data_IF_544974481464
#
_entry.id   IF_544974481464
#
_cell.length_a   1.000
_cell.length_b   1.000
_cell.length_c   1.000
_cell.angle_alpha   90.00
_cell.angle_beta   90.00
_cell.angle_gamma   90.00
#
_symmetry.space_group_name_H-M   'P 1'
#
loop_
_entity.id
_entity.type
_entity.pdbx_description
1 polymer ?
#
# COMPACT_ATOMS: atom_id res chain seq x y z
N UNK A 1 14.18 -3.63 51.66
CA UNK A 1 13.01 -3.84 51.28
C UNK A 1 12.59 -2.65 50.33
N UNK A 2 12.96 -2.58 48.64
CA UNK A 2 12.56 -2.01 47.84
C UNK A 2 13.29 -2.74 46.05
N UNK A 3 12.49 -3.33 46.05
CA UNK A 3 12.63 -4.10 44.64
C UNK A 3 12.15 -2.26 43.30
N UNK A 4 13.28 -2.31 42.93
CA UNK A 4 13.37 -1.55 41.95
C UNK A 4 13.19 -2.25 40.68
N UNK A 5 12.04 -2.91 39.87
CA UNK A 5 11.29 -3.03 38.37
C UNK A 5 12.04 -2.11 37.54
N UNK A 6 13.49 -2.72 37.26
CA UNK A 6 14.16 -2.17 35.97
C UNK A 6 13.25 -2.36 34.57
N UNK A 7 12.70 -1.91 33.81
CA UNK A 7 11.86 -1.98 33.14
C UNK A 7 12.83 -1.89 31.95
N UNK A 8 13.79 -3.31 31.28
CA UNK A 8 14.49 -3.16 30.31
C UNK A 8 13.19 -2.56 28.89
N UNK A 9 13.63 -1.50 28.68
CA UNK A 9 12.93 -0.74 27.48
C UNK A 9 13.32 -2.14 26.20
N UNK A 10 12.91 -2.84 25.92
CA UNK A 10 12.98 -3.79 25.04
C UNK A 10 13.27 -2.76 23.57
N UNK A 11 15.05 -2.76 23.34
CA UNK A 11 15.50 -1.89 22.10
C UNK A 11 14.78 -2.40 21.37
N UNK A 12 14.02 -1.18 20.50
CA UNK A 12 13.33 -0.61 19.56
C UNK A 12 14.87 -1.86 18.51
N UNK A 13 14.28 -2.43 17.92
CA UNK A 13 14.97 -3.23 16.98
C UNK A 13 15.43 -2.19 15.35
N UNK A 14 17.39 -2.27 15.67
CA UNK A 14 18.07 -1.21 14.47
C UNK A 14 17.17 -0.43 13.18
N UNK A 15 17.31 0.12 12.71
CA UNK A 15 16.44 0.29 11.74
C UNK A 15 16.98 0.00 10.77
N UNK A 16 18.26 -0.72 10.63
CA UNK A 16 19.26 -1.33 9.65
C UNK A 16 18.55 -2.99 9.40
N UNK A 17 18.26 -3.39 10.78
CA UNK A 17 17.67 -4.70 10.87
C UNK A 17 16.27 -4.92 10.71
N UNK A 18 15.94 -4.23 9.72
CA UNK A 18 14.19 -4.49 9.19
C UNK A 18 14.56 -5.16 7.87
N UNK A 19 14.00 -6.61 7.29
CA UNK A 19 14.03 -6.79 6.48
C UNK A 19 13.61 -5.23 4.85
N UNK A 20 14.27 -5.42 4.02
CA UNK A 20 14.04 -4.22 3.21
C UNK A 20 12.26 -4.40 2.37
N UNK A 21 11.67 -6.01 2.63
CA UNK A 21 10.29 -5.69 2.10
C UNK A 21 9.45 -5.24 3.68
N UNK A 22 9.90 -5.64 4.83
CA UNK A 22 9.38 -5.09 6.15
C UNK A 22 9.54 -3.77 6.08
N UNK A 23 10.28 -3.19 5.03
CA UNK A 23 10.72 -1.51 5.63
C UNK A 23 9.66 -1.18 4.38
N UNK A 24 9.70 -1.64 3.41
CA UNK A 24 8.81 -1.03 2.47
C UNK A 24 7.02 -1.48 2.71
N UNK A 25 6.81 -2.40 3.74
CA UNK A 25 5.65 -2.80 4.16
C UNK A 25 5.24 -2.17 5.34
N UNK A 26 5.83 -1.25 6.17
CA UNK A 26 6.10 -0.69 7.29
C UNK A 26 5.28 1.26 6.81
N UNK A 27 5.97 1.73 5.73
CA UNK A 27 6.28 2.85 5.15
C UNK A 27 4.95 3.04 4.55
N UNK A 28 4.50 1.57 3.82
CA UNK A 28 3.29 1.41 2.91
C UNK A 28 2.19 1.66 4.33
N UNK A 29 2.40 0.83 5.54
CA UNK A 29 0.91 1.15 6.53
C UNK A 29 1.15 2.82 7.07
N UNK A 30 2.04 3.37 6.99
CA UNK A 30 2.54 5.31 7.72
C UNK A 30 1.75 5.88 6.30
N UNK A 31 1.38 5.81 5.10
CA UNK A 31 0.67 6.19 3.89
C UNK A 31 -0.70 5.98 3.96
N UNK A 32 -1.07 4.79 4.52
CA UNK A 32 -2.27 3.92 4.92
C UNK A 32 -2.96 4.83 5.87
N UNK A 33 -2.21 5.41 6.49
CA UNK A 33 -2.99 5.79 7.73
C UNK A 33 -3.60 7.25 7.81
N UNK A 34 -2.10 7.96 6.85
CA UNK A 34 -1.91 9.23 6.20
C UNK A 34 -3.43 9.80 5.61
N UNK A 35 -3.66 8.84 4.44
CA UNK A 35 -4.66 8.61 3.58
C UNK A 35 -5.79 8.25 4.20
N UNK A 36 -5.50 7.82 5.15
CA UNK A 36 -7.47 7.80 6.23
C UNK A 36 -7.75 9.20 7.50
N UNK A 37 -6.63 9.09 7.65
CA UNK A 37 -6.83 10.92 8.51
C UNK A 37 -7.15 11.80 7.23
N UNK A 38 -7.14 11.95 6.28
CA UNK A 38 -7.61 12.99 5.34
C UNK A 38 -8.78 12.71 4.65
N UNK A 39 -9.46 11.23 4.80
CA UNK A 39 -10.84 10.39 4.61
C UNK A 39 -11.27 11.03 5.51
N UNK A 40 -11.16 10.82 6.74
CA UNK A 40 -12.02 11.41 8.19
C UNK A 40 -12.12 12.49 8.02
N UNK A 41 -11.36 13.33 7.39
CA UNK A 41 -11.44 15.07 7.64
C UNK A 41 -12.14 15.87 7.30
N UNK A 42 -13.26 17.06 7.68
CA UNK A 42 -14.43 17.55 6.53
C UNK A 42 -13.64 18.14 5.46
N UNK A 43 -14.84 17.93 4.57
CA UNK A 43 -14.48 18.40 3.40
C UNK A 43 -13.58 17.90 2.09
N UNK A 44 -13.60 16.72 2.19
CA UNK A 44 -12.36 15.50 1.47
C UNK A 44 -13.44 15.21 0.47
N UNK A 45 -14.50 15.81 0.12
CA UNK A 45 -15.53 15.51 -1.01
C UNK A 45 -15.82 16.88 -1.67
N UNK A 46 -15.56 17.65 -0.77
CA UNK A 46 -16.00 19.09 -1.14
C UNK A 46 -15.07 19.69 -2.73
N UNK A 47 -15.50 19.76 -3.76
CA UNK A 47 -14.82 20.20 -4.94
C UNK A 47 -14.66 20.98 -4.81
N UNK A 48 -14.18 21.86 -3.68
CA UNK A 48 -13.16 22.90 -3.70
C UNK A 48 -11.86 22.66 -2.85
N UNK A 49 -11.53 21.61 -2.89
CA UNK A 49 -10.46 21.14 -1.06
C UNK A 49 -9.14 20.32 -1.65
N UNK A 50 -7.89 21.02 -1.20
CA UNK A 50 -6.45 20.54 -1.31
C UNK A 50 -6.30 19.21 -0.76
N UNK A 51 -6.99 18.74 -0.26
CA UNK A 51 -6.87 17.10 -0.23
C UNK A 51 -6.96 15.92 -1.08
N UNK A 52 -8.09 16.10 -2.36
CA UNK A 52 -7.89 15.03 -2.91
C UNK A 52 -6.58 14.15 -3.31
N UNK A 53 -6.02 15.31 -3.83
CA UNK A 53 -4.48 15.45 -4.72
C UNK A 53 -3.76 13.89 -3.89
N UNK A 54 -3.73 14.90 -2.59
CA UNK A 54 -2.54 14.25 -1.65
C UNK A 54 -3.30 13.03 -0.48
N UNK A 55 -4.84 12.54 -1.42
CA UNK A 55 -5.41 11.34 -0.68
C UNK A 55 -4.80 10.23 -1.73
N UNK A 56 -5.44 10.79 -2.85
CA UNK A 56 -5.18 9.26 -3.80
C UNK A 56 -3.56 9.31 -3.98
N UNK A 57 -2.55 10.08 -4.17
CA UNK A 57 -1.42 10.14 -3.95
C UNK A 57 -0.96 8.98 -2.85
N UNK A 58 -1.38 9.07 -1.82
CA UNK A 58 -1.27 8.21 -0.05
C UNK A 58 -1.13 6.97 -0.69
N UNK A 59 -2.78 6.83 -0.86
CA UNK A 59 -3.38 5.46 -1.40
C UNK A 59 -2.67 4.88 -2.74
N UNK A 60 -1.92 5.65 -3.14
CA UNK A 60 -0.99 4.91 -4.49
C UNK A 60 0.02 4.17 -4.26
N UNK A 61 0.86 5.29 -3.18
CA UNK A 61 2.56 4.96 -2.93
C UNK A 61 2.03 3.62 -1.70
N UNK A 62 0.68 3.83 -1.23
CA UNK A 62 0.41 2.85 -0.03
C UNK A 62 0.59 1.12 -1.09
N UNK A 63 -0.17 1.08 -1.82
CA UNK A 63 -0.62 -0.02 -2.71
C UNK A 63 0.99 -0.24 -3.85
N UNK A 64 1.55 0.74 -4.26
CA UNK A 64 2.88 0.25 -4.72
C UNK A 64 3.68 0.36 -3.18
N UNK A 65 4.07 0.57 -2.53
CA UNK A 65 4.97 -0.07 -1.44
C UNK A 65 4.74 -1.40 -1.01
N UNK A 66 3.59 -1.70 -0.94
CA UNK A 66 2.97 -3.19 -0.26
C UNK A 66 3.09 -4.53 -1.40
N UNK A 67 3.21 -3.67 -2.40
CA UNK A 67 3.41 -4.27 -3.68
C UNK A 67 4.58 -4.94 -3.83
N UNK A 68 5.74 -3.73 -3.74
CA UNK A 68 7.20 -3.69 -4.00
C UNK A 68 7.61 -4.42 -2.75
N UNK A 69 7.01 -4.25 -1.56
CA UNK A 69 7.18 -5.45 -0.44
C UNK A 69 7.47 -7.21 -0.96
N UNK A 70 5.98 -7.25 -1.21
CA UNK A 70 5.45 -8.60 -1.44
C UNK A 70 6.82 -9.45 -2.87
N UNK A 71 6.93 -8.59 -4.09
CA UNK A 71 7.94 -8.63 -4.72
C UNK A 71 9.11 -8.93 -4.19
N UNK A 72 9.65 -8.04 -3.46
CA UNK A 72 10.90 -8.13 -2.51
C UNK A 72 10.85 -9.48 -1.43
N UNK A 73 9.81 -9.94 -1.06
CA UNK A 73 9.41 -11.12 -0.62
C UNK A 73 10.07 -12.08 -1.03
N UNK A 74 9.73 -12.41 -2.38
CA UNK A 74 9.69 -13.19 -3.79
C UNK A 74 11.46 -13.28 -3.62
N UNK A 75 12.31 -12.29 -3.38
CA UNK A 75 13.77 -13.06 -3.54
C UNK A 75 14.12 -11.57 -4.23
N UNK A 76 13.48 -10.79 -5.11
CA UNK A 76 13.44 -9.74 -6.16
C UNK A 76 15.10 -8.54 -5.29
N UNK A 77 15.66 -8.64 -5.96
CA UNK A 77 16.48 -6.91 -5.84
C UNK A 77 15.51 -5.88 -5.70
N UNK A 78 15.79 -4.29 -4.95
CA UNK A 78 15.73 -3.20 -5.54
C UNK A 78 15.97 -2.67 -6.51
N UNK A 79 17.11 -2.93 -7.55
CA UNK A 79 17.64 -2.85 -8.91
C UNK A 79 17.04 -3.21 -9.62
N UNK A 80 15.92 -4.76 -9.16
CA UNK A 80 15.37 -5.07 -10.54
C UNK A 80 13.93 -4.95 -10.14
N UNK A 81 13.82 -4.64 -8.88
CA UNK A 81 11.75 -3.91 -8.86
C UNK A 81 11.89 -2.48 -9.10
N UNK A 82 12.99 -1.90 -9.28
CA UNK A 82 13.11 -0.41 -10.06
C UNK A 82 12.88 -0.57 -11.73
N UNK A 83 13.48 -1.69 -12.15
CA UNK A 83 13.72 -1.30 -13.59
C UNK A 83 12.51 -2.47 -14.10
N UNK A 84 11.71 -3.26 -13.75
CA UNK A 84 11.28 -4.09 -14.58
C UNK A 84 9.84 -3.25 -14.02
N UNK A 85 9.63 -2.89 -12.44
CA UNK A 85 8.01 -2.61 -12.19
C UNK A 85 8.09 -1.23 -12.25
N UNK A 86 9.01 -0.43 -11.80
CA UNK A 86 9.23 1.13 -11.27
C UNK A 86 7.64 1.32 -10.28
N UNK A 87 7.11 2.36 -10.85
CA UNK A 87 6.05 2.78 -10.09
C UNK A 87 4.40 2.20 -10.66
N UNK A 88 4.62 1.22 -11.37
CA UNK A 88 3.81 0.83 -12.48
C UNK A 88 2.84 -0.34 -11.37
N UNK A 89 1.81 -0.01 -10.85
CA UNK A 89 0.70 -0.72 -9.93
C UNK A 89 0.21 -1.82 -10.58
N UNK A 90 -0.28 -1.30 -11.81
CA UNK A 90 -0.81 -2.45 -13.02
C UNK A 90 0.38 -3.69 -12.99
N UNK A 91 1.51 -3.38 -13.53
CA UNK A 91 2.61 -4.35 -13.87
C UNK A 91 2.52 -5.32 -12.31
N UNK A 92 2.65 -4.41 -11.08
CA UNK A 92 2.93 -5.01 -9.66
C UNK A 92 1.56 -6.21 -9.52
N UNK A 93 1.12 -5.74 -9.39
CA UNK A 93 -0.58 -6.48 -9.14
C UNK A 93 -0.56 -7.82 -10.31
N UNK A 94 -0.09 -7.75 -11.84
CA UNK A 94 -0.15 -9.03 -12.61
C UNK A 94 1.26 -9.60 -12.02
N UNK A 95 2.00 -9.42 -11.94
CA UNK A 95 3.10 -10.26 -11.82
C UNK A 95 3.15 -10.93 -10.24
N UNK A 96 2.35 -10.43 -9.32
CA UNK A 96 2.04 -10.89 -8.00
C UNK A 96 1.02 -12.23 -8.13
N UNK A 97 -0.52 -11.78 -9.25
CA UNK A 97 -1.07 -12.58 -9.32
C UNK A 97 -0.78 -13.73 -10.22
N UNK A 98 0.00 -13.90 -10.60
CA UNK A 98 0.89 -15.41 -10.88
C UNK A 98 1.41 -15.78 -9.92
N UNK A 99 1.13 -15.67 -8.77
CA UNK A 99 1.83 -16.68 -7.87
C UNK A 99 0.91 -16.81 -6.73
N UNK A 100 0.69 -17.99 -6.47
CA UNK A 100 -0.56 -18.51 -5.33
C UNK A 100 -0.51 -17.96 -4.43
N UNK A 101 0.20 -17.76 -3.74
CA UNK A 101 0.69 -17.09 -2.30
C UNK A 101 -0.25 -15.95 -2.16
N UNK A 102 0.27 -14.99 -3.28
CA UNK A 102 0.00 -13.52 -3.44
C UNK A 102 -1.21 -13.17 -3.71
N UNK A 103 -1.21 -14.19 -5.16
CA UNK A 103 -2.85 -14.55 -5.48
C UNK A 103 -3.84 -14.26 -4.43
N UNK A 104 -3.95 -15.36 -3.47
CA UNK A 104 -4.93 -15.32 -2.33
C UNK A 104 -5.01 -14.17 -1.52
N UNK A 105 -3.74 -13.93 -1.39
CA UNK A 105 -3.75 -11.65 -0.49
C UNK A 105 -4.76 -11.40 -1.43
N UNK A 106 -4.35 -11.01 -2.43
CA UNK A 106 -4.85 -10.24 -3.36
C UNK A 106 -6.69 -10.25 -3.52
N UNK A 107 -7.12 -11.87 -3.20
CA UNK A 107 -8.14 -12.27 -3.38
C UNK A 107 -9.03 -11.79 -1.83
N UNK A 108 -8.31 -11.90 -0.56
CA UNK A 108 -8.77 -11.57 0.66
C UNK A 108 -8.88 -10.16 0.77
N UNK A 109 -7.90 -9.22 0.36
CA UNK A 109 -7.79 -7.96 -0.05
C UNK A 109 -8.76 -7.12 -0.74
N UNK A 110 -9.20 -7.68 -2.01
CA UNK A 110 -10.72 -7.34 -3.15
C UNK A 110 -11.91 -7.92 -1.82
N UNK A 111 -11.73 -9.20 -1.23
CA UNK A 111 -13.10 -9.18 -0.58
C UNK A 111 -13.68 -8.50 0.77
N UNK A 112 -12.33 -8.10 1.23
CA UNK A 112 -12.36 -7.07 2.42
C UNK A 112 -12.59 -5.34 1.85
N UNK A 113 -12.40 -5.27 0.29
CA UNK A 113 -13.12 -4.30 -0.11
C UNK A 113 -14.54 -3.93 0.26
N UNK A 114 -15.38 -5.14 0.24
CA UNK A 114 -16.82 -4.96 -0.14
C UNK A 114 -16.77 -4.79 -1.32
N UNK A 115 -16.58 -4.25 -2.24
CA UNK A 115 -17.25 -4.50 -3.70
C UNK A 115 -16.94 -5.89 -4.18
N UNK A 116 -18.07 -5.70 -5.23
CA UNK A 116 -18.37 -7.14 -6.60
C UNK A 116 -16.65 -7.28 -7.17
N UNK A 117 -16.02 -7.78 -7.62
CA UNK A 117 -15.03 -8.01 -8.33
C UNK A 117 -14.60 -6.87 -9.46
N UNK A 118 -15.45 -6.59 -10.99
CA UNK A 118 -15.47 -5.85 -11.57
C UNK A 118 -15.12 -4.38 -10.94
N UNK A 119 -16.12 -4.26 -10.08
CA UNK A 119 -15.91 -2.76 -9.23
C UNK A 119 -14.57 -2.32 -8.38
N UNK A 120 -13.87 -3.49 -7.95
CA UNK A 120 -12.76 -3.62 -7.14
C UNK A 120 -11.50 -3.62 -8.54
N UNK A 121 -11.40 -3.86 -9.82
CA UNK A 121 -11.13 -4.24 -11.05
C UNK A 121 -11.16 -2.59 -11.06
N UNK A 122 -12.11 -1.92 -11.35
CA UNK A 122 -12.09 -1.16 -12.32
C UNK A 122 -11.30 0.33 -11.40
N UNK A 123 -12.09 0.20 -9.91
CA UNK A 123 -11.19 1.21 -9.25
C UNK A 123 -9.86 0.81 -8.98
N UNK A 124 -9.59 0.03 -8.91
CA UNK A 124 -7.96 -0.68 -8.87
C UNK A 124 -7.33 -0.02 -9.77
N UNK A 125 -7.66 -0.16 -11.48
CA UNK A 125 -7.35 0.15 -12.87
C UNK A 125 -7.36 2.15 -12.62
N UNK A 126 -8.23 2.68 -12.19
CA UNK A 126 -8.06 4.17 -11.34
C UNK A 126 -6.99 4.44 -10.72
N UNK A 127 -6.90 3.55 -9.75
CA UNK A 127 -5.51 4.03 -8.66
C UNK A 127 -4.26 4.05 -9.71
N UNK A 128 -4.05 3.03 -10.04
CA UNK A 128 -3.07 2.96 -11.02
C UNK A 128 -2.64 3.88 -12.30
N UNK A 129 -3.67 4.13 -12.92
CA UNK A 129 -3.75 5.36 -14.12
C UNK A 129 -3.61 6.85 -13.05
N UNK A 130 -4.30 6.99 -12.28
CA UNK A 130 -4.31 8.11 -11.32
C UNK A 130 -2.31 8.33 -10.79
N UNK A 131 -1.93 7.00 -10.64
CA UNK A 131 -0.35 7.12 -9.86
C UNK A 131 0.92 6.65 -10.92
N UNK A 132 0.49 6.92 -12.18
CA UNK A 132 1.19 6.99 -13.08
C UNK A 132 1.26 8.09 -13.50
N UNK A 133 -0.03 9.34 -13.44
CA UNK A 133 -0.17 9.94 -14.36
C UNK A 133 1.05 11.28 -13.58
N UNK A 134 2.31 11.77 -13.99
CA UNK A 134 2.91 12.81 -13.93
C UNK A 134 2.11 14.24 -14.03
N UNK A 135 1.45 14.79 -14.45
CA UNK A 135 0.43 15.66 -15.01
C UNK A 135 -1.05 15.43 -14.16
N UNK A 136 -1.15 15.60 -13.33
CA UNK A 136 -2.58 15.77 -12.03
C UNK A 136 -2.91 16.96 -12.53
N UNK A 137 -2.83 17.44 -13.41
CA UNK A 137 -3.29 18.37 -14.01
C UNK A 137 -5.02 18.03 -14.94
N UNK A 138 -4.40 16.68 -15.21
CA UNK A 138 -5.81 16.53 -16.68
C UNK A 138 -6.78 16.44 -15.73
N UNK A 139 -7.17 15.39 -14.73
CA UNK A 139 -8.13 14.81 -14.04
C UNK A 139 -9.18 15.97 -13.65
N UNK A 140 -7.58 17.17 -12.45
CA UNK A 140 -8.62 17.78 -11.91
C UNK A 140 -8.80 19.46 -12.51
N UNK A 141 -8.62 19.62 -14.15
CA UNK A 141 -8.52 20.71 -14.89
C UNK A 141 -10.47 20.26 -15.48
N UNK A 142 -10.57 19.29 -15.59
CA UNK A 142 -11.72 19.21 -16.71
C UNK A 142 -12.92 19.49 -16.07
N UNK A 143 -13.12 19.71 -14.51
CA UNK A 143 -14.09 19.67 -13.45
C UNK A 143 -15.18 18.86 -13.49
N UNK A 144 -15.13 17.75 -14.25
CA UNK A 144 -15.89 16.88 -14.60
C UNK A 144 -15.48 15.26 -14.51
N UNK A 145 -15.56 15.06 -13.22
CA UNK A 145 -15.60 13.43 -13.13
C UNK A 145 -15.83 12.97 -11.69
N UNK A 146 -16.69 12.23 -11.29
CA UNK A 146 -16.71 11.54 -10.47
C UNK A 146 -16.08 11.06 -9.84
N UNK A 147 -15.15 11.29 -8.93
CA UNK A 147 -13.58 10.97 -7.74
C UNK A 147 -14.72 9.53 -7.08
N UNK A 148 -13.92 8.52 -7.56
CA UNK A 148 -14.72 7.20 -6.77
C UNK A 148 -14.42 7.24 -5.02
N UNK A 149 -14.96 7.00 -4.57
CA UNK A 149 -14.37 6.61 -2.30
C UNK A 149 -13.23 6.08 -2.80
N UNK A 150 -12.33 6.31 -2.14
CA UNK A 150 -11.01 5.86 -1.80
C UNK A 150 -11.17 4.76 -0.55
N UNK A 151 -12.30 4.81 0.34
CA UNK A 151 -12.58 3.78 1.43
C UNK A 151 -12.11 2.52 1.07
N UNK A 152 -13.02 1.42 0.22
CA UNK A 152 -12.54 0.43 -0.28
C UNK A 152 -11.22 -0.08 -0.30
N UNK A 153 -10.42 0.90 -1.36
CA UNK A 153 -9.07 0.78 -1.47
C UNK A 153 -8.39 0.74 -0.10
N UNK A 154 -8.32 1.31 0.80
CA UNK A 154 -8.00 2.08 2.35
C UNK A 154 -8.28 0.54 2.51
N UNK A 155 -9.57 -0.25 3.20
CA UNK A 155 -10.00 -1.50 3.56
C UNK A 155 -8.38 -2.79 2.73
N UNK A 156 -9.15 -2.62 1.78
CA UNK A 156 -8.37 -3.89 0.82
C UNK A 156 -7.00 -3.58 0.99
N UNK A 157 -6.08 -2.43 1.12
CA UNK A 157 -4.48 -2.64 1.34
C UNK A 157 -4.17 -2.98 2.96
N UNK A 158 -5.20 -2.33 3.67
CA UNK A 158 -4.27 -2.78 4.97
C UNK A 158 -4.89 -4.10 5.54
N UNK A 159 -5.88 -5.01 4.92
CA UNK A 159 -5.93 -6.30 4.44
C UNK A 159 -4.42 -7.23 3.73
N UNK A 160 -4.34 -6.53 3.03
CA UNK A 160 -2.91 -6.96 2.20
C UNK A 160 -1.68 -7.09 3.32
N UNK A 161 -1.67 -5.88 3.83
CA UNK A 161 -0.99 -5.40 4.42
C UNK A 161 -0.24 -6.50 5.88
N UNK A 162 -1.40 -6.63 6.61
CA UNK A 162 -1.84 -7.87 7.29
C UNK A 162 -1.70 -9.13 7.17
N UNK A 163 -2.00 -9.48 6.08
CA UNK A 163 -1.76 -11.11 5.33
C UNK A 163 -0.25 -11.30 5.10
N UNK A 164 0.48 -9.88 3.75
CA UNK A 164 1.70 -10.18 3.62
C UNK A 164 2.75 -9.93 4.55
N UNK A 165 2.30 -9.72 6.09
CA UNK A 165 3.40 -9.19 7.48
C UNK A 165 4.21 -10.75 7.07
N UNK A 166 4.08 -12.11 7.65
CA UNK A 166 4.55 -12.99 8.22
C UNK A 166 5.24 -13.51 6.90
N UNK A 167 4.97 -13.56 5.69
CA UNK A 167 5.67 -13.75 4.34
C UNK A 167 6.86 -12.71 4.05
N UNK A 168 6.30 -11.65 4.57
CA UNK A 168 8.06 -10.49 4.64
C UNK A 168 8.73 -11.33 5.75
N UNK A 169 8.66 -11.12 6.70
CA UNK A 169 9.38 -11.92 7.98
C UNK A 169 10.32 -12.88 7.64
N UNK A 170 9.34 -13.57 6.68
CA UNK A 170 9.54 -15.62 6.64
C UNK A 170 11.32 -15.14 5.59
N UNK A 171 11.07 -14.19 4.53
CA UNK A 171 11.84 -13.92 3.41
C UNK A 171 13.26 -13.36 4.38
N UNK A 172 13.02 -12.94 5.26
CA UNK A 172 14.28 -12.04 5.94
C UNK A 172 15.56 -13.54 6.61
N UNK A 173 14.56 -14.18 7.31
CA UNK A 173 15.40 -15.67 7.67
C UNK A 173 16.04 -16.52 6.87
N UNK A 174 15.43 -16.55 5.59
CA UNK A 174 16.05 -17.69 4.83
C UNK A 174 17.50 -16.84 3.97
N UNK A 175 17.63 -15.75 4.47
CA UNK A 175 19.03 -14.80 3.51
C UNK A 175 19.90 -14.70 4.67
N UNK A 176 20.17 -15.01 5.79
CA UNK A 176 20.29 -14.38 6.96
C UNK A 176 20.75 -15.64 7.69
#
# INVERSE_FOLDING_TARGET
MSDRYTIERLKEPDASERSPATAMLAKSEEFTKAALALVQGPGWMTTDVPHLIPTWFLVGHSWELAMKAAVRAEGETITQIREEFGHDIGKLKRWLSKRPKWQKILEHAQSASGLPSAEFDDLTSFLAAWHKANDVSRYVVTGYYQIPDPRPLLVAIETYQIRSRPLALSAYNEIS
#
